data_IF_944574325003
#
_entry.id   IF_944574325003
#
_cell.length_a   1.000
_cell.length_b   1.000
_cell.length_c   1.000
_cell.angle_alpha   90.00
_cell.angle_beta   90.00
_cell.angle_gamma   90.00
#
_symmetry.space_group_name_H-M   'P 1'
#
loop_
_entity.id
_entity.type
_entity.pdbx_description
1 polymer ?
#
# COMPACT_ATOMS: atom_id res chain seq x y z
N UNK A 1 10.64 6.54 -13.23
CA UNK A 1 12.27 6.12 -14.33
C UNK A 1 11.88 7.03 -15.72
N UNK A 2 11.17 6.41 -16.33
CA UNK A 2 10.78 7.45 -17.52
C UNK A 2 10.97 8.63 -17.80
N UNK A 3 10.01 9.47 -17.03
CA UNK A 3 9.89 10.44 -16.97
C UNK A 3 11.38 11.20 -16.40
N UNK A 4 11.96 10.77 -15.63
CA UNK A 4 13.57 11.38 -15.43
C UNK A 4 14.42 10.93 -16.47
N UNK A 5 14.31 10.19 -17.13
CA UNK A 5 15.49 9.98 -18.84
C UNK A 5 14.86 11.03 -19.88
N UNK A 6 13.65 10.70 -19.59
CA UNK A 6 13.07 11.86 -20.33
C UNK A 6 13.74 13.31 -20.29
N UNK A 7 13.13 13.96 -19.07
CA UNK A 7 13.58 15.14 -18.44
C UNK A 7 15.13 15.55 -18.88
N UNK A 8 16.02 14.84 -18.18
CA UNK A 8 17.70 14.46 -18.75
C UNK A 8 17.67 14.63 -20.26
N UNK A 9 17.34 13.96 -20.79
CA UNK A 9 17.11 13.80 -22.19
C UNK A 9 16.96 14.98 -23.23
N UNK A 10 15.83 15.48 -22.74
CA UNK A 10 15.07 16.80 -23.07
C UNK A 10 15.90 18.36 -22.81
N UNK A 11 16.46 18.13 -21.79
CA UNK A 11 17.56 19.40 -21.08
C UNK A 11 18.75 19.08 -22.14
N UNK A 12 19.30 18.24 -22.48
CA UNK A 12 20.62 17.74 -23.10
C UNK A 12 20.64 17.72 -24.23
N UNK A 13 19.28 17.50 -25.09
CA UNK A 13 18.99 18.03 -26.70
C UNK A 13 18.77 19.16 -27.28
N UNK A 14 17.96 19.78 -26.44
CA UNK A 14 17.69 21.25 -26.13
C UNK A 14 16.39 21.46 -27.37
N UNK A 15 15.72 20.39 -27.85
CA UNK A 15 14.40 20.16 -28.43
C UNK A 15 13.73 20.40 -27.79
N UNK A 16 12.41 21.42 -28.51
CA UNK A 16 11.63 22.03 -27.93
C UNK A 16 10.26 20.76 -27.98
N UNK A 17 10.44 20.09 -29.06
CA UNK A 17 9.47 19.29 -28.68
C UNK A 17 9.45 17.94 -27.81
N UNK A 18 10.59 17.45 -27.02
CA UNK A 18 11.02 16.98 -25.66
C UNK A 18 10.53 17.53 -24.20
N UNK A 19 10.80 18.74 -24.91
CA UNK A 19 10.81 19.48 -23.66
C UNK A 19 9.09 19.68 -23.43
N UNK A 20 8.70 19.91 -24.33
CA UNK A 20 6.74 19.44 -24.71
C UNK A 20 6.12 18.97 -24.27
N UNK A 21 6.83 17.32 -24.29
CA UNK A 21 6.71 16.05 -23.68
C UNK A 21 6.98 15.86 -22.60
N UNK A 22 7.40 16.22 -21.86
CA UNK A 22 7.68 16.55 -20.62
C UNK A 22 7.39 17.12 -19.58
N UNK A 23 6.79 18.46 -20.30
CA UNK A 23 5.58 19.23 -19.46
C UNK A 23 4.77 18.71 -19.46
N UNK A 24 3.65 17.86 -20.61
CA UNK A 24 2.75 17.29 -20.76
C UNK A 24 2.63 16.08 -19.21
N UNK A 25 3.55 15.34 -19.46
CA UNK A 25 3.62 13.99 -18.60
C UNK A 25 3.87 14.51 -17.43
N UNK A 26 4.50 15.69 -16.67
CA UNK A 26 4.31 16.14 -15.19
C UNK A 26 2.80 16.73 -15.14
N UNK A 27 2.25 17.50 -15.84
CA UNK A 27 1.09 17.86 -15.80
C UNK A 27 -0.29 16.60 -16.05
N UNK A 28 0.45 15.18 -16.81
CA UNK A 28 -0.74 14.61 -16.67
C UNK A 28 -0.97 13.61 -14.90
N UNK A 29 0.57 13.66 -14.58
CA UNK A 29 1.38 12.94 -13.64
C UNK A 29 0.28 13.98 -12.28
N UNK A 30 0.51 15.22 -12.34
CA UNK A 30 -0.05 16.21 -11.29
C UNK A 30 -1.45 16.28 -11.00
N UNK A 31 -2.60 15.95 -12.53
CA UNK A 31 -3.96 15.55 -11.97
C UNK A 31 -3.82 14.77 -11.52
N UNK A 32 -3.20 13.47 -11.96
CA UNK A 32 -3.71 12.40 -11.19
C UNK A 32 -3.64 12.18 -9.50
N UNK A 33 -2.27 12.78 -8.86
CA UNK A 33 -1.92 13.01 -8.22
C UNK A 33 -2.81 13.80 -7.13
N UNK A 34 -3.38 15.00 -7.73
CA UNK A 34 -4.80 15.83 -7.21
C UNK A 34 -6.19 14.80 -7.30
N UNK A 35 -6.35 14.09 -8.14
CA UNK A 35 -7.59 13.09 -8.20
C UNK A 35 -7.57 12.01 -6.80
N UNK A 36 -6.15 11.45 -7.02
CA UNK A 36 -6.04 10.44 -5.95
C UNK A 36 -5.85 11.04 -4.98
N UNK A 37 -5.58 11.99 -4.54
CA UNK A 37 -6.00 13.11 -2.94
C UNK A 37 -7.17 13.30 -2.78
N UNK A 38 -7.70 13.49 -3.91
CA UNK A 38 -9.27 14.00 -3.43
C UNK A 38 -9.98 12.48 -2.95
N UNK A 39 -10.05 12.13 -4.11
CA UNK A 39 -9.90 10.35 -3.58
C UNK A 39 -10.27 10.00 -2.29
N UNK A 40 -9.07 9.98 -1.89
CA UNK A 40 -8.79 9.44 -0.43
C UNK A 40 -9.41 9.98 0.15
N UNK A 41 -9.72 10.89 0.37
CA UNK A 41 -9.96 11.89 1.67
C UNK A 41 -11.37 11.74 0.46
N UNK A 42 -12.20 11.69 0.16
CA UNK A 42 -13.69 11.25 -0.25
C UNK A 42 -13.96 10.06 0.19
N UNK A 43 -13.26 9.08 0.08
CA UNK A 43 -13.76 7.31 0.02
C UNK A 43 -12.80 6.61 1.46
N UNK A 44 -12.26 7.44 2.13
CA UNK A 44 -11.58 7.13 3.04
C UNK A 44 -12.55 6.13 3.95
N UNK A 45 -13.65 6.22 4.59
CA UNK A 45 -14.74 5.15 5.05
C UNK A 45 -14.99 4.26 4.35
N UNK A 46 -14.78 4.06 3.20
CA UNK A 46 -15.30 3.01 2.22
C UNK A 46 -14.04 2.07 1.56
N UNK A 47 -12.74 2.51 2.00
CA UNK A 47 -11.71 2.40 1.70
C UNK A 47 -11.72 1.21 2.89
N UNK A 48 -11.95 1.61 4.01
CA UNK A 48 -11.45 0.67 5.20
C UNK A 48 -12.22 -0.48 5.23
N UNK A 49 -13.71 -0.42 4.60
CA UNK A 49 -15.04 -1.50 4.46
C UNK A 49 -14.71 -2.33 3.18
N UNK A 50 -14.00 -1.75 2.17
CA UNK A 50 -13.72 -2.73 0.94
C UNK A 50 -12.37 -3.61 1.68
N UNK A 51 -10.93 -2.83 2.23
CA UNK A 51 -10.05 -3.62 3.08
C UNK A 51 -11.24 -4.75 4.10
N UNK A 52 -11.55 -4.77 5.05
CA UNK A 52 -12.13 -5.47 5.62
C UNK A 52 -13.08 -6.50 5.05
N UNK A 53 -13.53 -6.32 4.31
CA UNK A 53 -13.88 -7.61 2.84
C UNK A 53 -12.74 -8.23 2.16
N UNK A 54 -12.10 -7.53 2.01
CA UNK A 54 -10.96 -8.18 1.05
C UNK A 54 -10.10 -8.82 1.94
N UNK A 55 -9.58 -8.42 3.29
CA UNK A 55 -8.45 -9.36 4.18
C UNK A 55 -9.76 -10.40 4.72
N UNK A 56 -10.49 -10.15 4.81
CA UNK A 56 -11.53 -11.29 5.69
C UNK A 56 -11.30 -12.55 4.60
N UNK A 57 -11.58 -12.24 3.21
CA UNK A 57 -11.92 -13.22 2.33
C UNK A 57 -10.66 -13.71 2.12
N UNK A 58 -9.63 -12.82 1.85
CA UNK A 58 -7.98 -13.45 1.92
C UNK A 58 -7.90 -14.59 2.83
N UNK A 59 -8.17 -14.24 4.13
CA UNK A 59 -7.64 -15.41 5.19
C UNK A 59 -8.73 -16.45 5.10
N UNK A 60 -9.93 -16.38 4.91
CA UNK A 60 -10.71 -17.31 4.72
C UNK A 60 -10.65 -18.65 3.26
N UNK A 61 -10.67 -17.88 2.32
CA UNK A 61 -10.22 -18.71 0.97
C UNK A 61 -8.72 -18.63 0.62
N UNK A 62 -7.88 -17.95 0.73
CA UNK A 62 -6.85 -17.69 0.15
C UNK A 62 -5.19 -18.23 0.80
N UNK A 63 -5.50 -18.28 2.34
CA UNK A 63 -4.27 -18.62 3.11
C UNK A 63 -4.28 -20.25 2.96
N UNK A 64 -3.20 -20.10 2.82
CA UNK A 64 -2.67 -21.68 3.05
C UNK A 64 -2.63 -22.48 1.83
N UNK A 65 -3.44 -21.81 0.85
CA UNK A 65 -3.61 -22.51 -0.54
C UNK A 65 -2.11 -22.75 -1.69
N UNK A 66 -2.01 -23.95 -2.11
CA UNK A 66 -1.25 -24.14 -3.43
C UNK A 66 -1.79 -22.85 -4.40
N UNK A 67 -0.09 -21.99 -4.69
CA UNK A 67 -0.19 -21.29 -5.27
C UNK A 67 -0.57 -20.11 -4.80
N UNK A 68 -0.88 -19.81 -3.40
CA UNK A 68 -0.74 -18.75 -2.97
C UNK A 68 0.43 -18.22 -1.72
N UNK A 69 1.21 -19.32 -1.97
CA UNK A 69 2.19 -18.63 -1.11
C UNK A 69 2.34 -17.68 -0.77
N UNK A 70 2.38 -16.32 -1.77
CA UNK A 70 3.17 -14.82 -1.83
C UNK A 70 1.92 -14.44 -0.67
N UNK A 71 0.07 -14.84 -0.76
CA UNK A 71 -0.74 -14.17 0.30
C UNK A 71 -0.24 -15.01 1.65
N UNK A 72 -0.06 -16.39 1.98
CA UNK A 72 0.45 -16.69 2.91
C UNK A 72 0.99 -15.41 3.69
N UNK A 73 2.57 -15.75 2.96
CA UNK A 73 3.45 -14.70 3.15
C UNK A 73 3.45 -13.65 3.78
N UNK A 74 2.11 -12.82 3.11
CA UNK A 74 2.14 -11.14 3.57
C UNK A 74 0.84 -11.29 4.17
N UNK A 75 0.16 -12.03 4.73
CA UNK A 75 -0.67 -12.31 6.01
C UNK A 75 0.22 -12.47 6.93
N UNK A 76 1.00 -13.36 6.51
CA UNK A 76 1.84 -13.87 8.18
C UNK A 76 2.67 -12.66 8.95
N UNK A 77 3.13 -11.73 7.77
CA UNK A 77 3.94 -10.71 7.91
C UNK A 77 2.90 -9.58 8.51
N UNK A 78 1.58 -9.45 7.80
CA UNK A 78 1.00 -8.12 8.44
C UNK A 78 0.21 -8.66 10.37
N UNK A 79 0.49 -9.63 10.64
CA UNK A 79 -0.03 -10.42 11.68
C UNK A 79 1.41 -9.93 12.64
N UNK A 80 2.52 -10.19 12.42
CA UNK A 80 3.55 -9.94 13.37
C UNK A 80 4.01 -8.45 13.19
N UNK A 81 4.02 -7.91 12.08
CA UNK A 81 4.62 -6.47 12.13
C UNK A 81 3.19 -5.70 12.77
N UNK A 82 1.86 -5.96 12.47
CA UNK A 82 0.91 -5.46 13.39
C UNK A 82 0.66 -5.91 14.63
N UNK A 83 1.29 -6.89 15.09
CA UNK A 83 0.88 -7.61 16.75
C UNK A 83 -0.76 -8.08 16.61
N UNK A 84 -1.31 -8.69 16.01
CA UNK A 84 -2.58 -8.76 15.44
C UNK A 84 -2.88 -10.52 15.03
N UNK A 85 -4.24 -10.62 14.74
CA UNK A 85 -4.37 -11.90 14.32
C UNK A 85 -5.97 -11.97 13.93
N UNK A 86 -6.09 -12.20 12.49
CA UNK A 86 -7.61 -12.58 11.90
C UNK A 86 -7.69 -10.69 11.52
N UNK A 87 -8.67 -10.75 11.10
CA UNK A 87 -9.53 -9.54 10.00
C UNK A 87 -9.72 -8.69 11.42
N UNK A 88 -10.69 -8.91 11.90
CA UNK A 88 -11.06 -8.23 13.11
C UNK A 88 -11.11 -9.54 14.06
N UNK A 89 -11.07 -10.33 14.46
CA UNK A 89 -10.78 -11.29 15.58
C UNK A 89 -10.05 -12.32 15.41
N UNK A 90 -9.07 -12.95 16.13
CA UNK A 90 -8.45 -14.68 16.01
C UNK A 90 -9.05 -15.48 15.65
N UNK A 91 -10.90 -15.49 15.89
CA UNK A 91 -12.00 -16.11 15.74
C UNK A 91 -11.74 -16.61 14.09
N UNK A 92 -11.69 -15.42 12.98
CA UNK A 92 -11.76 -15.33 11.75
C UNK A 92 -11.44 -16.83 11.03
N UNK A 93 -10.87 -17.40 12.02
CA UNK A 93 -9.78 -18.38 11.47
C UNK A 93 -10.44 -19.64 11.59
N UNK A 94 -11.43 -19.86 12.53
CA UNK A 94 -12.25 -20.99 12.94
C UNK A 94 -12.91 -21.33 11.42
N UNK A 95 -13.01 -20.60 10.68
CA UNK A 95 -14.04 -20.89 9.44
C UNK A 95 -13.62 -20.98 8.11
N UNK A 96 -11.58 -20.66 7.87
CA UNK A 96 -11.01 -20.49 7.20
C UNK A 96 -10.65 -21.98 6.27
N UNK A 97 -10.72 -21.88 5.07
CA UNK A 97 -9.95 -22.97 4.41
C UNK A 97 -9.04 -23.98 4.92
N UNK A 98 -7.98 -23.00 5.31
CA UNK A 98 -6.40 -23.58 6.08
C UNK A 98 -6.81 -24.15 7.13
N UNK A 99 -7.47 -23.65 8.11
CA UNK A 99 -7.83 -24.19 9.60
C UNK A 99 -8.63 -25.71 9.39
N UNK A 100 -9.33 -26.28 8.31
CA UNK A 100 -10.24 -27.24 7.80
C UNK A 100 -9.86 -28.01 7.30
N UNK A 101 -8.13 -27.57 6.87
CA UNK A 101 -7.21 -28.78 5.94
C UNK A 101 -6.22 -29.41 6.76
N UNK A 102 -5.31 -30.15 6.08
CA UNK A 102 -4.44 -31.38 6.97
C UNK A 102 -3.46 -30.49 7.43
N UNK A 103 -3.08 -29.69 6.80
CA UNK A 103 -2.00 -28.47 6.45
C UNK A 103 -2.17 -27.61 7.93
N UNK A 104 -3.31 -27.51 8.44
CA UNK A 104 -3.02 -26.89 9.94
C UNK A 104 -2.50 -27.53 10.95
N UNK A 105 -2.72 -29.03 11.04
CA UNK A 105 -2.14 -29.92 12.01
C UNK A 105 -2.80 -29.40 13.43
N UNK A 106 -4.28 -29.46 13.32
CA UNK A 106 -4.67 -29.23 14.84
C UNK A 106 -4.86 -27.75 15.25
N UNK A 107 -3.78 -26.63 14.79
CA UNK A 107 -3.90 -25.35 14.44
C UNK A 107 -5.57 -24.87 14.68
N UNK A 108 -5.37 -23.82 15.59
CA UNK A 108 -6.49 -23.05 15.28
C UNK A 108 -6.61 -21.65 14.98
N UNK A 109 -5.40 -21.13 15.03
CA UNK A 109 -4.96 -19.64 14.02
C UNK A 109 -3.30 -20.83 13.63
N UNK A 110 -3.11 -20.08 12.54
CA UNK A 110 -1.95 -19.95 11.75
C UNK A 110 -0.64 -19.37 13.01
N UNK A 111 0.70 -20.06 12.83
CA UNK A 111 1.43 -19.35 13.68
C UNK A 111 2.30 -18.04 13.85
N UNK A 112 1.57 -17.47 12.92
CA UNK A 112 2.07 -16.03 12.61
C UNK A 112 1.45 -14.89 13.41
N UNK A 113 0.19 -15.67 14.04
CA UNK A 113 -0.60 -15.53 15.21
C UNK A 113 -0.11 -14.89 16.76
N UNK A 114 1.10 -15.77 16.26
CA UNK A 114 1.49 -15.71 17.65
C UNK A 114 2.99 -15.13 18.17
N UNK A 115 2.71 -14.90 19.86
CA UNK A 115 3.53 -13.58 20.11
C UNK A 115 5.19 -13.95 19.85
N UNK A 116 5.39 -15.29 20.20
CA UNK A 116 6.60 -15.89 20.11
C UNK A 116 6.19 -17.28 18.85
N UNK A 117 6.71 -16.37 17.57
CA UNK A 117 6.81 -17.86 16.63
C UNK A 117 7.42 -18.96 16.70
N UNK A 118 6.40 -20.01 17.02
CA UNK A 118 7.33 -21.37 17.01
C UNK A 118 6.64 -22.52 16.61
N UNK A 119 7.17 -23.58 15.76
CA UNK A 119 6.09 -24.86 15.37
C UNK A 119 4.75 -25.16 16.16
N UNK A 120 3.62 -25.04 15.88
CA UNK A 120 2.25 -25.61 16.42
C UNK A 120 2.00 -24.37 16.99
N UNK A 121 2.57 -23.04 17.71
CA UNK A 121 1.97 -22.51 18.90
C UNK A 121 0.86 -22.36 18.53
N UNK A 122 -0.17 -22.41 16.71
CA UNK A 122 -1.54 -21.99 16.94
C UNK A 122 -2.04 -22.49 17.40
N UNK A 123 -1.36 -24.06 17.71
CA UNK A 123 -2.82 -25.25 18.33
C UNK A 123 -3.75 -24.90 20.06
N UNK A 124 -2.69 -23.76 20.51
CA UNK A 124 -3.31 -23.22 22.07
C UNK A 124 -3.81 -21.99 21.88
N UNK A 125 -4.81 -21.50 21.78
CA UNK A 125 -5.60 -20.27 21.49
C UNK A 125 -6.07 -19.33 22.49
N UNK A 126 -4.65 -19.36 23.81
CA UNK A 126 -4.34 -18.71 24.61
C UNK A 126 -4.12 -17.11 24.61
N UNK A 127 -4.66 -16.09 25.47
CA UNK A 127 -4.67 -14.69 25.27
C UNK A 127 -3.08 -14.57 25.65
N UNK A 128 -2.47 -15.12 26.35
CA UNK A 128 -0.98 -15.15 26.98
C UNK A 128 0.11 -15.30 25.65
N UNK A 129 -0.35 -16.01 24.89
CA UNK A 129 0.41 -16.61 23.54
C UNK A 129 0.05 -16.17 21.93
N UNK A 130 -1.08 -15.72 21.67
CA UNK A 130 -1.78 -15.22 20.26
C UNK A 130 -2.03 -13.55 20.54
N UNK A 131 -2.09 -12.97 19.72
CA UNK A 131 -1.90 -11.34 19.53
C UNK A 131 -3.54 -11.57 19.41
N UNK A 132 -4.37 -11.14 20.68
CA UNK A 132 -5.38 -10.55 20.64
C UNK A 132 -6.27 -9.10 20.92
N UNK A 133 -5.70 -8.59 19.98
CA UNK A 133 -6.21 -6.90 19.88
C UNK A 133 -8.07 -7.13 19.74
N UNK A 134 -8.25 -5.91 20.03
CA UNK A 134 -9.70 -5.62 19.58
C UNK A 134 -9.81 -4.87 18.27
N UNK A 135 -10.59 -5.25 17.41
CA UNK A 135 -10.70 -5.09 15.94
C UNK A 135 -9.30 -5.83 15.17
N UNK A 136 -9.00 -6.48 15.64
CA UNK A 136 -8.15 -7.84 14.73
C UNK A 136 -7.00 -6.76 14.05
N UNK A 137 -6.27 -7.31 12.70
CA UNK A 137 -5.50 -6.53 12.07
C UNK A 137 -5.67 -5.72 11.40
N UNK A 138 -7.29 -5.34 11.13
CA UNK A 138 -7.72 -4.41 10.11
C UNK A 138 -8.13 -3.09 10.85
N UNK A 139 -8.53 -2.88 12.17
CA UNK A 139 -8.65 -1.82 12.94
C UNK A 139 -6.58 -1.15 13.51
N UNK A 140 -5.51 -2.09 13.23
CA UNK A 140 -4.41 -1.67 13.43
C UNK A 140 -3.68 -1.32 11.88
N UNK A 141 -4.38 -2.00 11.16
CA UNK A 141 -3.75 -1.03 9.56
C UNK A 141 -4.34 0.17 9.52
N UNK A 142 -5.99 0.38 9.73
CA UNK A 142 -6.54 1.82 9.59
C UNK A 142 -5.81 2.74 10.97
N UNK A 143 -5.35 1.96 12.27
CA UNK A 143 -4.72 3.14 13.09
C UNK A 143 -3.37 3.33 12.67
N UNK A 144 -2.56 2.61 12.06
CA UNK A 144 -1.36 3.27 11.31
C UNK A 144 -1.17 3.84 10.28
N UNK A 145 -2.61 3.65 9.35
CA UNK A 145 -2.70 4.52 8.28
C UNK A 145 -3.30 6.08 8.68
N UNK A 146 -4.45 6.07 9.84
CA UNK A 146 -4.59 7.42 10.13
C UNK A 146 -3.12 7.68 10.95
N UNK A 147 -2.35 7.51 11.84
CA UNK A 147 -1.54 8.00 12.55
C UNK A 147 -0.72 8.86 11.51
N UNK A 148 -0.21 8.23 10.19
CA UNK A 148 0.52 8.13 9.36
C UNK A 148 -0.03 9.11 8.15
N UNK A 149 -1.11 9.42 8.01
CA UNK A 149 -2.20 9.91 7.06
C UNK A 149 -1.01 11.24 7.08
N UNK A 150 -0.74 12.21 8.26
CA UNK A 150 0.21 13.65 8.38
C UNK A 150 1.25 13.53 7.26
N UNK A 151 2.37 12.50 7.40
CA UNK A 151 3.29 11.85 6.52
C UNK A 151 3.16 11.76 4.94
N UNK A 152 1.80 10.77 4.96
CA UNK A 152 1.94 10.60 3.55
C UNK A 152 1.24 12.20 2.86
N UNK A 153 0.28 12.34 3.86
CA UNK A 153 0.37 14.20 3.32
C UNK A 153 1.20 14.52 2.68
N UNK A 154 1.95 15.29 3.82
CA UNK A 154 2.92 16.50 3.53
C UNK A 154 4.49 15.51 2.57
N UNK A 155 4.23 13.90 1.81
CA UNK A 155 4.92 13.60 0.78
C UNK A 155 4.41 14.05 -0.39
N UNK A 156 3.22 14.11 -0.37
CA UNK A 156 2.19 14.30 -1.44
C UNK A 156 2.43 15.99 -1.82
N UNK A 157 2.19 16.60 -0.74
CA UNK A 157 2.61 18.44 -1.02
C UNK A 157 4.07 17.97 -1.84
N UNK A 158 4.44 17.47 -0.72
CA UNK A 158 6.21 17.99 -1.51
C UNK A 158 6.77 17.71 -2.70
N UNK A 159 5.50 16.54 -3.43
CA UNK A 159 5.60 16.18 -4.52
C UNK A 159 5.10 17.08 -5.85
N UNK A 160 3.88 17.26 -5.17
CA UNK A 160 3.20 18.38 -6.25
C UNK A 160 3.82 19.80 -6.38
N UNK A 161 4.59 20.00 -5.24
CA UNK A 161 5.75 21.02 -5.57
C UNK A 161 6.34 21.20 -6.20
N UNK A 162 7.27 20.11 -5.95
CA UNK A 162 8.51 19.45 -7.41
C UNK A 162 8.06 19.85 -8.51
N UNK A 163 6.77 19.37 -8.84
CA UNK A 163 6.27 18.89 -10.38
C UNK A 163 6.24 20.52 -10.70
N UNK A 164 5.38 21.45 -9.78
CA UNK A 164 5.21 22.51 -10.21
C UNK A 164 6.59 23.33 -10.97
N UNK A 165 7.28 23.31 -10.42
CA UNK A 165 8.92 23.73 -10.07
C UNK A 165 9.52 23.14 -11.67
N UNK A 166 9.55 22.37 -11.73
CA UNK A 166 9.62 21.49 -12.94
C UNK A 166 8.72 21.67 -14.18
N UNK A 167 7.79 21.64 -14.02
CA UNK A 167 6.44 22.72 -15.18
C UNK A 167 6.74 24.36 -15.34
N UNK A 168 7.09 25.09 -14.31
CA UNK A 168 7.97 26.32 -14.55
C UNK A 168 9.06 26.40 -15.25
N UNK A 169 10.09 25.50 -15.01
CA UNK A 169 11.61 25.55 -15.20
C UNK A 169 11.73 25.05 -16.67
N UNK A 170 10.78 24.11 -16.91
CA UNK A 170 10.58 23.39 -18.28
C UNK A 170 9.88 24.50 -19.16
N UNK A 171 8.62 25.70 -18.63
CA UNK A 171 8.39 26.50 -19.24
C UNK A 171 9.09 27.77 -19.88
N UNK A 172 10.35 27.74 -18.43
CA UNK A 172 10.82 29.19 -19.11
C UNK A 172 12.27 28.33 -20.02
N UNK A 173 12.53 27.41 -20.04
CA UNK A 173 13.64 26.63 -21.21
C UNK A 173 13.17 26.82 -22.39
N UNK A 174 11.42 26.32 -22.80
CA UNK A 174 10.71 26.11 -23.60
C UNK A 174 10.66 27.89 -24.52
N UNK A 175 11.24 28.42 -23.50
CA UNK A 175 10.49 30.09 -24.16
C UNK A 175 12.26 30.44 -24.60
N UNK A 176 13.36 30.30 -23.73
CA UNK A 176 14.67 30.74 -24.00
C UNK A 176 14.61 29.60 -25.58
N UNK A 177 14.74 28.82 -25.75
CA UNK A 177 14.93 28.13 -26.85
C UNK A 177 13.61 28.54 -27.82
N UNK A 178 12.84 28.92 -27.68
CA UNK A 178 11.99 30.03 -28.49
C UNK A 178 12.73 30.93 -29.31
N UNK A 179 13.45 31.52 -28.47
CA UNK A 179 13.85 33.24 -28.48
C UNK A 179 14.88 33.18 -29.15
N UNK A 180 16.03 31.96 -28.82
CA UNK A 180 16.97 31.40 -29.66
C UNK A 180 17.58 31.22 -31.28
N UNK A 181 16.01 30.87 -31.36
CA UNK A 181 15.99 30.74 -33.30
C UNK A 181 15.12 31.39 -33.85
N UNK A 182 14.50 32.72 -33.28
CA UNK A 182 13.48 33.73 -34.00
C UNK A 182 14.18 34.97 -33.70
#
# INVERSE_FOLDING_TARGET
MVTGFLGFGAILREQKGCLSTYFCLLLVIFLVELVAGVLAHVYYQRLSDELKQHLNRTLAENYGQPGATQITASVDRLQQDFKCCGSNSSADWQHSTYILSREAEGRQVPDSCCKTVVARCGQRAHPSNIYKVEGGCLTKLEQFLADHLLLMGAVGIGVACLQICGMVLTCCLHQRLQRHFY
#
